data_IF_658539662542
#
_entry.id   IF_658539662542
#
_cell.length_a   1.000
_cell.length_b   1.000
_cell.length_c   1.000
_cell.angle_alpha   90.00
_cell.angle_beta   90.00
_cell.angle_gamma   90.00
#
_symmetry.space_group_name_H-M   'P 1'
#
loop_
_entity.id
_entity.type
_entity.pdbx_description
1 polymer ?
#
# COMPACT_ATOMS: atom_id res chain seq x y z
N UNK A 1 30.80 -57.56 -22.45
CA UNK A 1 31.77 -56.89 -23.60
C UNK A 1 32.56 -55.81 -23.21
N UNK A 2 33.86 -55.92 -23.29
CA UNK A 2 35.27 -55.54 -23.02
C UNK A 2 34.72 -54.08 -23.49
N UNK A 3 34.96 -52.45 -23.38
CA UNK A 3 34.59 -51.49 -23.49
C UNK A 3 35.53 -50.93 -24.55
N UNK A 4 35.19 -50.33 -26.17
CA UNK A 4 36.34 -50.03 -26.98
C UNK A 4 36.96 -49.64 -27.05
N UNK A 5 37.27 -48.55 -25.34
CA UNK A 5 38.50 -47.61 -24.68
C UNK A 5 39.16 -48.06 -24.03
N UNK A 6 39.11 -49.35 -23.90
CA UNK A 6 40.45 -50.08 -23.18
C UNK A 6 41.63 -50.23 -24.38
N UNK A 7 41.39 -50.61 -25.51
CA UNK A 7 42.51 -50.79 -26.63
C UNK A 7 43.09 -49.75 -26.33
N UNK A 8 44.55 -49.89 -26.73
CA UNK A 8 45.02 -48.64 -26.98
C UNK A 8 45.45 -48.22 -28.87
N UNK A 9 44.99 -49.03 -29.52
CA UNK A 9 45.06 -48.81 -30.43
C UNK A 9 43.17 -47.64 -31.28
N UNK A 10 42.22 -48.20 -30.29
CA UNK A 10 41.11 -47.65 -30.53
C UNK A 10 41.72 -46.41 -29.77
N UNK A 11 41.80 -45.71 -28.80
CA UNK A 11 42.33 -44.95 -28.28
C UNK A 11 42.93 -44.15 -28.83
N UNK A 12 44.19 -44.44 -29.50
CA UNK A 12 44.98 -43.55 -30.45
C UNK A 12 44.21 -43.41 -31.47
N UNK A 13 43.01 -43.80 -32.33
CA UNK A 13 42.65 -43.27 -33.40
C UNK A 13 41.23 -42.58 -32.85
N UNK A 14 41.08 -42.78 -31.90
CA UNK A 14 39.46 -41.51 -31.56
C UNK A 14 40.34 -40.45 -30.69
N UNK A 15 41.33 -40.23 -30.31
CA UNK A 15 42.29 -38.95 -29.62
C UNK A 15 41.63 -37.77 -30.44
N UNK A 16 41.66 -38.13 -31.67
CA UNK A 16 41.45 -36.34 -32.41
C UNK A 16 39.83 -36.02 -32.36
N UNK A 17 39.22 -36.96 -32.12
CA UNK A 17 37.76 -36.91 -32.27
C UNK A 17 37.29 -36.23 -30.71
N UNK A 18 37.88 -36.73 -29.71
CA UNK A 18 37.78 -36.29 -28.49
C UNK A 18 38.38 -34.59 -28.04
N UNK A 19 39.69 -34.58 -28.91
CA UNK A 19 40.43 -33.43 -28.74
C UNK A 19 39.39 -32.61 -29.34
N UNK A 20 38.51 -32.72 -30.52
CA UNK A 20 37.69 -31.96 -30.79
C UNK A 20 36.30 -31.07 -30.03
N UNK A 21 35.92 -32.66 -29.23
CA UNK A 21 35.20 -32.18 -28.48
C UNK A 21 35.44 -31.84 -27.55
N UNK A 22 36.61 -32.25 -26.79
CA UNK A 22 37.21 -31.03 -25.45
C UNK A 22 37.50 -29.98 -25.82
N UNK A 23 37.86 -29.43 -27.20
CA UNK A 23 37.79 -27.91 -27.56
C UNK A 23 36.44 -27.07 -27.43
N UNK A 24 35.50 -28.01 -28.26
CA UNK A 24 34.40 -27.65 -28.39
C UNK A 24 34.00 -27.04 -26.98
N UNK A 25 33.54 -28.19 -25.96
CA UNK A 25 33.33 -27.57 -24.39
C UNK A 25 33.93 -26.37 -24.16
N UNK A 26 35.23 -26.33 -24.30
CA UNK A 26 36.54 -25.48 -23.69
C UNK A 26 35.47 -23.91 -24.28
N UNK A 27 35.09 -24.15 -25.89
CA UNK A 27 34.70 -22.57 -26.22
C UNK A 27 33.69 -22.53 -25.88
N UNK A 28 32.20 -23.13 -25.57
CA UNK A 28 31.42 -23.20 -24.45
C UNK A 28 30.86 -22.84 -23.41
N UNK A 29 31.77 -23.60 -22.52
CA UNK A 29 32.31 -23.34 -21.51
C UNK A 29 32.67 -21.44 -20.84
N UNK A 30 33.38 -21.16 -22.37
CA UNK A 30 34.17 -19.71 -22.38
C UNK A 30 33.03 -18.61 -22.90
N UNK A 31 32.54 -19.03 -23.59
CA UNK A 31 31.01 -18.54 -23.98
C UNK A 31 30.31 -18.35 -22.82
N UNK A 32 29.57 -18.99 -22.29
CA UNK A 32 29.06 -19.18 -21.22
C UNK A 32 29.51 -18.54 -20.24
N UNK A 33 30.55 -18.53 -19.45
CA UNK A 33 31.23 -17.88 -18.54
C UNK A 33 31.18 -16.27 -18.96
N UNK A 34 31.61 -15.89 -20.55
CA UNK A 34 31.69 -14.58 -20.46
C UNK A 34 29.62 -13.91 -20.73
N UNK A 35 29.10 -15.11 -21.08
CA UNK A 35 27.76 -14.34 -20.59
C UNK A 35 26.99 -13.83 -19.11
N UNK A 36 27.70 -15.02 -18.44
CA UNK A 36 27.45 -15.12 -16.88
C UNK A 36 27.94 -13.72 -16.28
N UNK A 37 29.34 -13.15 -16.75
CA UNK A 37 30.38 -11.97 -16.55
C UNK A 37 29.66 -10.68 -16.96
N UNK A 38 28.91 -10.88 -17.90
CA UNK A 38 28.06 -9.58 -18.37
C UNK A 38 26.47 -9.51 -17.76
N UNK A 39 26.15 -11.00 -17.51
CA UNK A 39 25.14 -10.96 -16.54
C UNK A 39 25.40 -10.58 -14.88
N UNK A 40 26.31 -10.43 -14.58
CA UNK A 40 26.57 -10.34 -13.37
C UNK A 40 26.91 -8.50 -13.42
N UNK A 41 27.70 -8.30 -14.43
CA UNK A 41 28.14 -6.86 -14.70
C UNK A 41 26.50 -5.72 -15.03
N UNK A 42 25.88 -6.56 -15.54
CA UNK A 42 24.33 -5.94 -15.88
C UNK A 42 23.72 -5.73 -14.43
N UNK A 43 23.45 -6.91 -13.53
CA UNK A 43 22.82 -6.94 -12.62
C UNK A 43 23.76 -6.08 -11.37
N UNK A 44 24.92 -5.78 -11.60
CA UNK A 44 25.55 -4.94 -10.43
C UNK A 44 25.09 -3.56 -11.16
N UNK A 45 24.77 -3.59 -12.23
CA UNK A 45 24.78 -1.58 -12.91
C UNK A 45 22.87 -1.71 -12.13
N UNK A 46 22.39 -2.61 -12.28
CA UNK A 46 20.91 -2.40 -12.36
C UNK A 46 20.98 -2.17 -10.32
N UNK A 47 21.46 -3.05 -9.85
CA UNK A 47 21.75 -2.70 -8.65
C UNK A 47 21.73 -1.75 -7.79
N UNK A 48 23.10 -0.74 -8.31
CA UNK A 48 23.57 0.63 -8.49
C UNK A 48 22.58 1.40 -8.49
N UNK A 49 22.02 1.22 -9.97
CA UNK A 49 20.84 2.06 -10.14
C UNK A 49 19.68 2.20 -9.13
N UNK A 50 19.35 0.95 -8.69
CA UNK A 50 18.12 0.71 -7.63
C UNK A 50 18.63 1.24 -6.37
N UNK A 51 19.86 1.27 -6.03
CA UNK A 51 20.00 1.54 -4.33
C UNK A 51 19.36 2.92 -4.19
N UNK A 52 19.20 3.75 -5.47
CA UNK A 52 18.80 5.28 -4.27
C UNK A 52 16.62 4.70 -4.43
N UNK A 53 16.32 3.68 -5.06
CA UNK A 53 15.21 3.58 -4.92
C UNK A 53 14.94 2.12 -3.56
N UNK A 54 15.93 1.94 -3.17
CA UNK A 54 15.87 1.20 -2.06
C UNK A 54 16.27 1.74 -0.90
N UNK A 55 16.98 2.92 -1.15
CA UNK A 55 16.93 4.10 0.39
C UNK A 55 15.45 4.68 0.57
N UNK A 56 14.46 4.33 -0.29
CA UNK A 56 12.65 5.04 0.09
C UNK A 56 12.10 3.89 -0.30
N UNK A 57 12.13 3.26 -0.58
CA UNK A 57 11.11 1.65 -0.66
C UNK A 57 11.84 0.62 -0.59
N UNK A 58 12.37 0.24 0.42
CA UNK A 58 12.91 -1.05 0.53
C UNK A 58 11.82 -0.91 1.78
N UNK A 59 11.97 -2.28 2.29
CA UNK A 59 11.43 -3.17 3.38
C UNK A 59 11.32 -2.22 4.88
N UNK A 60 12.42 -1.17 5.35
CA UNK A 60 12.25 -0.55 6.56
C UNK A 60 10.92 -0.20 7.30
N UNK A 61 10.56 -0.29 8.21
CA UNK A 61 9.35 -0.23 8.23
C UNK A 61 8.04 -0.75 7.97
N UNK A 62 7.74 -1.62 7.17
CA UNK A 62 6.85 -2.30 6.71
C UNK A 62 7.19 -3.67 6.94
N UNK A 63 6.41 -5.00 6.97
CA UNK A 63 6.64 -6.56 6.59
C UNK A 63 6.65 -7.21 5.44
N UNK A 64 6.46 -5.97 4.04
CA UNK A 64 6.64 -6.27 2.78
C UNK A 64 7.15 -5.12 2.33
N UNK A 65 7.52 -5.40 1.05
CA UNK A 65 8.03 -4.34 0.10
C UNK A 65 6.64 -2.97 -0.22
N UNK A 66 7.80 -1.98 -0.41
CA UNK A 66 6.98 -0.96 -0.49
C UNK A 66 6.39 -0.19 -1.82
N UNK A 67 7.21 -1.36 -2.92
CA UNK A 67 6.86 -1.10 -4.53
C UNK A 67 6.06 -2.32 -4.80
N UNK A 68 4.49 -1.89 -5.57
CA UNK A 68 3.44 -2.20 -5.26
C UNK A 68 3.76 -3.07 -6.96
N UNK A 69 3.68 -4.12 -7.82
CA UNK A 69 3.56 -4.53 -8.57
C UNK A 69 2.45 -4.23 -10.03
N UNK A 70 3.21 -3.92 -11.13
CA UNK A 70 1.75 -3.44 -12.04
C UNK A 70 0.47 -4.25 -11.81
N UNK A 71 0.70 -5.37 -11.73
CA UNK A 71 -0.46 -6.38 -11.55
C UNK A 71 -1.74 -5.75 -10.42
N UNK A 72 -0.54 -5.45 -9.12
CA UNK A 72 -1.04 -4.91 -7.81
C UNK A 72 -1.93 -3.68 -8.00
N UNK A 73 -1.38 -2.59 -8.89
CA UNK A 73 -1.87 -1.52 -9.13
C UNK A 73 -2.69 -1.71 -10.26
N UNK A 74 -3.26 -2.30 -11.42
CA UNK A 74 -4.28 -2.61 -11.69
C UNK A 74 -5.46 -3.22 -11.69
N UNK A 75 -4.99 -3.97 -10.60
CA UNK A 75 -5.90 -4.79 -9.88
C UNK A 75 -6.92 -4.01 -9.05
N UNK A 76 -5.88 -2.86 -8.01
CA UNK A 76 -6.77 -1.72 -7.22
C UNK A 76 -7.56 -0.91 -8.08
N UNK A 77 -6.99 -0.74 -9.19
CA UNK A 77 -7.70 0.64 -10.14
C UNK A 77 -9.20 0.11 -10.48
N UNK A 78 -9.04 -1.11 -10.75
CA UNK A 78 -10.42 -2.31 -11.63
C UNK A 78 -11.38 -2.44 -10.42
N UNK A 79 -10.84 -2.78 -8.60
CA UNK A 79 -11.95 -2.68 -7.43
C UNK A 79 -11.96 -1.52 -7.50
N UNK A 80 -11.39 -0.38 -7.68
CA UNK A 80 -11.66 1.23 -7.02
C UNK A 80 -13.05 1.78 -8.43
N UNK A 81 -12.38 1.78 -9.65
CA UNK A 81 -13.43 1.67 -10.47
C UNK A 81 -15.20 1.48 -10.26
N UNK A 82 -15.03 -0.37 -9.69
CA UNK A 82 -16.17 -0.79 -9.56
C UNK A 82 -16.86 -0.28 -8.06
N UNK A 83 -15.97 0.22 -7.46
CA UNK A 83 -16.61 0.74 -6.23
C UNK A 83 -17.12 2.22 -6.15
N UNK A 84 -16.26 3.28 -7.50
CA UNK A 84 -16.86 4.93 -7.18
C UNK A 84 -17.61 4.83 -8.53
N UNK A 85 -17.34 4.12 -9.44
CA UNK A 85 -17.93 4.75 -10.74
C UNK A 85 -17.07 4.91 -11.51
N UNK A 86 -15.62 5.43 -11.26
CA UNK A 86 -14.73 6.24 -11.77
C UNK A 86 -14.12 5.21 -12.97
N UNK A 87 -14.05 5.91 -14.45
CA UNK A 87 -12.98 5.82 -14.97
C UNK A 87 -11.69 4.94 -15.02
N UNK A 88 -11.01 4.51 -15.63
CA UNK A 88 -9.40 3.97 -14.98
C UNK A 88 -8.58 4.53 -15.31
N UNK A 89 -8.39 5.38 -16.21
CA UNK A 89 -7.65 6.81 -16.36
C UNK A 89 -7.69 7.42 -14.77
N UNK A 90 -8.97 8.11 -14.57
CA UNK A 90 -8.94 9.16 -13.29
C UNK A 90 -8.63 8.10 -12.45
N UNK A 91 -8.91 6.43 -12.14
CA UNK A 91 -8.72 5.91 -10.99
C UNK A 91 -7.44 5.13 -10.63
N UNK A 92 -6.97 5.12 -11.57
CA UNK A 92 -4.98 4.88 -11.75
C UNK A 92 -4.34 6.79 -11.45
N UNK A 93 -5.05 7.64 -12.01
CA UNK A 93 -4.59 8.68 -11.23
C UNK A 93 -4.49 8.81 -9.70
N UNK A 94 -5.73 8.59 -9.22
CA UNK A 94 -5.83 8.98 -7.75
C UNK A 94 -4.97 7.92 -6.82
N UNK A 95 -4.69 6.38 -7.09
CA UNK A 95 -4.16 5.58 -6.66
C UNK A 95 -2.61 6.02 -7.17
N UNK A 96 -2.06 6.52 -8.44
CA UNK A 96 -0.76 7.25 -8.24
C UNK A 96 -0.20 7.89 -7.24
N UNK A 97 -1.72 9.39 -7.30
CA UNK A 97 -1.37 10.24 -6.44
C UNK A 97 -1.16 9.50 -5.10
N UNK A 98 -2.37 9.07 -4.37
CA UNK A 98 -2.22 7.87 -2.67
C UNK A 98 -0.86 7.39 -2.66
N UNK A 99 -0.27 6.61 -3.57
CA UNK A 99 0.70 5.87 -3.69
C UNK A 99 2.34 6.87 -2.90
N UNK A 100 1.95 8.42 -4.01
CA UNK A 100 3.01 9.49 -4.21
C UNK A 100 2.87 9.46 -2.36
N UNK A 101 1.96 10.10 -1.77
CA UNK A 101 1.66 10.70 -0.12
C UNK A 101 2.14 9.56 0.56
N UNK A 102 1.48 8.76 0.15
CA UNK A 102 2.20 6.62 1.42
C UNK A 102 4.04 7.28 1.31
N UNK A 103 4.31 6.87 0.35
CA UNK A 103 5.57 7.06 0.54
C UNK A 103 6.93 8.54 0.85
N UNK A 104 6.12 9.78 0.80
CA UNK A 104 6.61 11.16 1.47
C UNK A 104 5.99 11.60 2.70
N UNK A 105 5.11 10.46 3.43
CA UNK A 105 4.90 10.93 4.27
C UNK A 105 5.76 9.47 5.70
N UNK A 106 5.89 8.15 4.85
CA UNK A 106 6.55 7.43 5.60
C UNK A 106 8.14 8.03 5.46
N UNK A 107 8.38 8.57 4.64
CA UNK A 107 10.06 8.74 4.46
C UNK A 107 10.25 10.46 5.44
N UNK A 108 9.55 11.33 5.27
CA UNK A 108 9.39 12.35 6.31
C UNK A 108 9.10 11.93 8.03
N UNK A 109 7.86 11.38 8.68
CA UNK A 109 7.65 11.53 9.32
C UNK A 109 7.67 10.32 10.40
N UNK A 110 7.26 10.28 11.52
CA UNK A 110 7.53 10.02 12.71
C UNK A 110 6.89 8.59 12.46
N UNK A 111 7.38 7.28 12.25
CA UNK A 111 6.68 5.65 12.40
C UNK A 111 6.75 5.28 11.21
N UNK A 112 5.09 4.65 11.26
CA UNK A 112 4.86 4.07 9.53
C UNK A 112 3.07 3.96 9.56
N UNK A 113 2.80 3.92 8.83
CA UNK A 113 1.09 3.45 7.72
C UNK A 113 1.44 1.95 8.10
N UNK A 114 0.52 1.71 9.20
CA UNK A 114 -0.51 0.31 8.93
C UNK A 114 -1.32 -0.48 7.77
N UNK A 115 -1.18 -1.69 7.70
CA UNK A 115 -2.05 -2.02 6.51
C UNK A 115 -0.70 -2.29 4.88
N UNK A 116 -1.23 -2.67 4.24
CA UNK A 116 -0.56 -3.22 3.00
C UNK A 116 -0.32 -2.33 2.35
N UNK A 117 0.40 -1.85 1.08
CA UNK A 117 0.67 -0.43 0.41
C UNK A 117 -0.66 -0.33 -0.80
N UNK A 118 -1.42 -1.67 -1.20
CA UNK A 118 -2.58 -1.79 -1.67
C UNK A 118 -3.76 -1.28 -0.84
N UNK A 119 -3.92 -1.76 0.11
CA UNK A 119 -4.93 -0.71 1.23
C UNK A 119 -5.00 0.22 1.79
N UNK A 120 -3.54 0.67 1.98
CA UNK A 120 -3.38 2.04 2.11
C UNK A 120 -3.87 2.92 0.98
N UNK A 121 -3.18 2.88 0.13
CA UNK A 121 -3.76 3.26 -1.34
C UNK A 121 -5.10 3.20 -1.92
N UNK A 122 -5.53 2.46 -1.43
CA UNK A 122 -7.31 1.84 -1.56
C UNK A 122 -7.70 2.77 -1.09
N UNK A 123 -7.66 2.73 0.30
CA UNK A 123 -8.32 3.70 1.32
C UNK A 123 -8.25 5.59 0.57
N UNK A 124 -6.88 5.66 0.42
CA UNK A 124 -6.73 6.92 0.60
C UNK A 124 -7.42 7.60 -0.82
N UNK A 125 -7.36 6.38 -2.16
CA UNK A 125 -8.27 7.26 -3.43
C UNK A 125 -9.70 7.13 -2.97
N UNK A 126 -10.33 6.11 -2.93
CA UNK A 126 -11.96 5.50 -2.45
C UNK A 126 -12.15 6.50 -1.43
N UNK A 127 -12.08 6.64 -0.66
CA UNK A 127 -12.74 7.53 0.46
C UNK A 127 -12.89 9.44 0.38
N UNK A 128 -12.18 10.02 -0.47
CA UNK A 128 -11.95 10.92 -0.89
C UNK A 128 -12.82 10.97 -2.43
N UNK A 129 -13.14 9.73 -3.22
CA UNK A 129 -14.17 10.05 -4.47
C UNK A 129 -15.31 9.70 -4.06
N UNK A 130 -15.98 9.10 -3.00
CA UNK A 130 -16.43 8.61 -2.20
C UNK A 130 -17.57 9.77 -1.28
N UNK A 131 -16.60 10.16 -0.31
CA UNK A 131 -17.23 11.73 0.46
C UNK A 131 -17.65 12.45 -0.87
N UNK A 132 -16.56 12.89 -1.78
CA UNK A 132 -16.48 14.05 -2.56
C UNK A 132 -17.94 14.58 -3.63
N UNK A 133 -18.30 12.85 -3.90
CA UNK A 133 -19.35 12.98 -4.61
C UNK A 133 -20.95 13.34 -3.90
N UNK A 134 -20.73 12.37 -2.70
CA UNK A 134 -22.00 12.62 -1.85
C UNK A 134 -22.27 14.11 -0.96
N UNK A 135 -20.61 14.71 -0.76
CA UNK A 135 -20.63 15.43 0.02
C UNK A 135 -19.69 16.63 -0.16
N UNK A 136 -20.26 17.62 -0.13
CA UNK A 136 -19.16 18.92 -0.70
C UNK A 136 -18.98 19.46 0.87
N UNK A 137 -18.14 20.12 0.96
CA UNK A 137 -17.38 21.11 1.98
C UNK A 137 -16.64 20.60 3.35
N UNK A 138 -17.53 20.85 4.60
CA UNK A 138 -16.57 19.85 5.60
C UNK A 138 -17.35 18.64 6.26
N UNK A 139 -16.18 17.52 6.65
CA UNK A 139 -17.22 16.37 6.82
C UNK A 139 -16.14 16.36 8.49
N UNK A 140 -16.81 15.58 9.83
CA UNK A 140 -16.35 15.20 10.31
C UNK A 140 -15.50 13.45 9.91
N UNK A 141 -14.44 13.08 10.30
CA UNK A 141 -13.90 12.05 10.16
C UNK A 141 -13.33 11.41 11.71
N UNK A 142 -13.50 9.83 11.73
CA UNK A 142 -13.25 8.85 12.99
C UNK A 142 -11.86 8.45 12.16
N UNK A 143 -11.25 8.71 12.65
CA UNK A 143 -9.73 7.15 12.49
C UNK A 143 -9.26 6.47 13.65
N UNK A 144 -9.82 5.30 14.01
CA UNK A 144 -8.72 4.18 15.17
C UNK A 144 -8.20 3.52 14.85
N UNK A 145 -6.79 3.56 15.74
CA UNK A 145 -5.86 3.05 15.74
C UNK A 145 -5.09 3.96 15.22
N UNK A 146 -5.00 5.20 15.05
CA UNK A 146 -4.13 6.56 14.36
C UNK A 146 -2.78 6.34 15.24
N UNK A 147 -1.94 5.38 15.65
CA UNK A 147 -1.10 5.43 16.07
C UNK A 147 -0.07 6.75 16.34
N UNK A 148 0.55 7.01 15.16
CA UNK A 148 1.28 8.40 14.38
C UNK A 148 0.69 9.25 13.30
N UNK A 149 -0.56 9.25 13.53
CA UNK A 149 -1.40 9.94 12.92
C UNK A 149 -0.56 10.60 10.78
N UNK A 150 -0.23 9.54 10.41
CA UNK A 150 0.48 9.34 8.84
C UNK A 150 -0.71 9.43 8.10
N UNK A 151 -1.56 8.47 8.52
CA UNK A 151 -2.67 8.05 7.33
C UNK A 151 -3.49 9.18 7.53
N UNK A 152 -4.08 9.68 8.70
CA UNK A 152 -4.85 11.39 8.54
C UNK A 152 -4.37 12.37 7.87
N UNK A 153 -2.89 12.41 7.80
CA UNK A 153 -2.13 13.42 7.18
C UNK A 153 -2.20 13.86 5.34
N UNK A 154 -2.02 11.95 5.19
CA UNK A 154 -2.25 11.83 3.92
C UNK A 154 -3.72 12.10 3.50
N UNK A 155 -4.91 11.50 4.16
CA UNK A 155 -6.21 11.48 3.96
C UNK A 155 -6.84 12.50 3.63
N UNK A 156 -6.65 13.94 4.42
CA UNK A 156 -6.59 14.95 4.55
C UNK A 156 -6.11 15.58 3.32
N UNK A 157 -4.77 15.69 3.39
CA UNK A 157 -4.22 16.14 1.87
C UNK A 157 -5.70 15.50 0.69
N UNK A 158 -5.58 14.36 0.73
CA UNK A 158 -6.20 13.70 -0.49
C UNK A 158 -7.91 14.18 -0.66
N UNK A 159 -8.91 14.46 0.33
CA UNK A 159 -9.96 15.31 0.86
C UNK A 159 -9.74 16.60 0.16
N UNK A 160 -8.52 17.19 0.73
CA UNK A 160 -8.93 18.31 0.53
C UNK A 160 -8.58 18.49 -1.47
N UNK A 161 -7.98 17.68 -2.09
CA UNK A 161 -8.31 17.51 -3.92
C UNK A 161 -9.16 17.56 -3.78
N UNK A 162 -10.53 16.79 -3.40
CA UNK A 162 -11.47 16.92 -4.25
C UNK A 162 -12.54 17.93 -3.26
N UNK A 163 -12.06 18.77 -2.88
CA UNK A 163 -12.62 20.11 -2.27
C UNK A 163 -13.28 19.90 -0.87
N UNK A 164 -12.71 18.86 -0.18
CA UNK A 164 -13.19 18.59 1.57
C UNK A 164 -12.41 18.76 2.22
N UNK A 165 -13.21 19.45 2.99
CA UNK A 165 -12.35 19.81 4.07
C UNK A 165 -12.67 18.67 5.34
N UNK A 166 -11.02 18.20 6.10
CA UNK A 166 -11.53 17.39 6.85
C UNK A 166 -11.44 17.78 8.47
N UNK A 167 -12.24 17.61 9.43
CA UNK A 167 -12.49 17.83 10.84
C UNK A 167 -11.84 16.20 11.78
N UNK A 168 -10.89 15.90 12.03
CA UNK A 168 -10.48 14.92 12.36
C UNK A 168 -10.25 14.70 14.16
N UNK A 169 -11.37 13.61 14.19
CA UNK A 169 -11.14 12.62 15.13
C UNK A 169 -10.17 11.33 15.31
N UNK A 170 -9.05 11.44 15.88
CA UNK A 170 -7.87 10.28 15.94
C UNK A 170 -8.17 9.53 17.36
N UNK A 171 -8.16 8.15 17.18
CA UNK A 171 -8.29 7.50 18.83
C UNK A 171 -7.09 6.25 18.79
N UNK A 172 -6.69 6.19 19.66
CA UNK A 172 -5.84 5.15 20.14
C UNK A 172 -4.66 5.26 21.52
N UNK A 173 -3.44 4.54 20.76
CA UNK A 173 -2.27 4.75 22.36
C UNK A 173 -1.28 6.12 21.11
N UNK A 174 -1.55 7.18 20.95
CA UNK A 174 -1.46 8.33 20.24
C UNK A 174 0.17 8.84 21.38
N UNK A 175 0.98 8.89 20.10
CA UNK A 175 2.27 9.76 20.59
C UNK A 175 1.67 11.41 20.09
N UNK A 176 1.02 12.16 21.00
CA UNK A 176 0.05 13.30 20.33
C UNK A 176 1.30 14.29 19.47
N UNK A 177 2.66 14.68 19.74
CA UNK A 177 3.59 15.32 19.23
C UNK A 177 4.08 14.97 17.89
N UNK A 178 4.44 13.53 18.06
CA UNK A 178 4.48 13.17 16.68
C UNK A 178 3.02 12.92 15.60
N UNK A 179 1.95 13.05 16.31
CA UNK A 179 1.10 13.07 15.32
C UNK A 179 0.16 14.50 14.67
N UNK A 180 0.82 15.59 15.73
CA UNK A 180 0.93 16.77 15.27
C UNK A 180 2.09 17.12 14.49
N UNK A 181 3.26 16.55 14.43
CA UNK A 181 4.48 16.77 13.56
C UNK A 181 3.82 16.39 12.15
N UNK A 182 3.23 15.05 11.99
CA UNK A 182 2.67 14.06 10.85
C UNK A 182 1.96 14.84 10.22
N UNK A 183 0.78 15.55 10.96
CA UNK A 183 -0.53 16.10 10.60
C UNK A 183 -0.22 17.49 9.70
N UNK A 184 1.18 17.97 9.98
CA UNK A 184 1.69 19.60 9.53
C UNK A 184 2.43 19.06 7.83
N UNK A 185 2.81 17.99 8.13
CA UNK A 185 3.46 17.48 6.59
C UNK A 185 2.05 16.79 5.93
N UNK A 186 1.12 16.98 6.42
CA UNK A 186 -0.18 16.55 5.36
C UNK A 186 -0.76 18.09 5.13
N UNK A 187 -0.03 19.26 5.70
CA UNK A 187 -0.33 20.88 4.85
C UNK A 187 -1.75 21.30 5.82
N UNK A 188 -1.49 21.01 6.85
CA UNK A 188 -2.57 21.68 8.24
C UNK A 188 -2.28 22.25 9.16
N UNK A 189 -2.44 23.38 10.25
CA UNK A 189 -2.51 23.57 11.21
C UNK A 189 -2.96 22.50 12.37
N UNK A 190 -2.53 21.63 13.42
CA UNK A 190 -2.49 20.58 14.19
C UNK A 190 -4.08 21.04 15.28
N UNK A 191 -4.68 22.34 14.83
CA UNK A 191 -5.35 23.10 15.43
C UNK A 191 -6.91 22.38 15.64
N UNK A 192 -7.30 21.45 14.59
CA UNK A 192 -8.69 21.65 14.33
C UNK A 192 -8.65 19.90 14.63
N UNK A 193 -7.59 19.11 15.03
CA UNK A 193 -7.36 17.42 14.81
C UNK A 193 -7.58 17.48 16.67
N UNK A 194 -8.58 16.55 16.65
CA UNK A 194 -8.39 16.03 18.22
C UNK A 194 -8.46 14.59 18.30
N UNK A 195 -7.68 14.58 19.79
CA UNK A 195 -6.76 13.62 19.55
C UNK A 195 -6.85 12.40 21.33
N UNK A 196 -8.07 11.81 21.11
CA UNK A 196 -8.52 10.81 22.22
C UNK A 196 -7.55 9.55 22.16
N UNK A 197 -7.41 9.14 23.37
CA UNK A 197 -6.46 8.70 23.96
C UNK A 197 -7.49 7.29 24.10
N UNK A 198 -7.22 6.40 23.78
CA UNK A 198 -8.10 5.07 24.48
C UNK A 198 -9.32 4.58 22.63
N UNK A 199 -10.26 4.06 23.40
CA UNK A 199 -11.00 3.86 21.85
C UNK A 199 -11.89 4.93 22.00
N UNK A 200 -13.11 3.98 20.87
CA UNK A 200 -14.20 4.85 20.38
C UNK A 200 -14.94 5.17 21.35
N UNK A 201 -15.12 4.60 22.70
CA UNK A 201 -16.01 4.16 23.42
C UNK A 201 -15.78 5.41 24.61
N UNK A 202 -15.05 6.27 24.46
CA UNK A 202 -14.99 7.72 25.20
C UNK A 202 -15.78 8.56 24.79
N UNK A 203 -16.28 9.37 25.47
CA UNK A 203 -17.58 10.15 25.50
C UNK A 203 -16.85 11.70 24.67
N UNK A 204 -15.70 11.81 24.42
CA UNK A 204 -15.23 12.96 23.45
C UNK A 204 -15.70 12.46 22.24
N UNK A 205 -16.01 10.94 21.73
CA UNK A 205 -16.00 10.54 20.24
C UNK A 205 -17.78 10.29 20.30
N UNK A 206 -18.01 9.65 21.46
CA UNK A 206 -19.86 9.32 21.40
C UNK A 206 -20.69 10.29 21.31
N UNK A 207 -20.20 11.67 22.11
CA UNK A 207 -20.93 12.87 21.98
C UNK A 207 -21.28 13.26 20.39
N UNK A 208 -20.69 12.40 19.46
CA UNK A 208 -20.38 13.17 17.99
C UNK A 208 -20.74 12.19 16.84
N UNK A 209 -21.57 12.85 15.48
CA UNK A 209 -21.69 12.48 14.37
C UNK A 209 -20.82 12.28 13.68
N UNK A 210 -20.60 11.22 12.75
CA UNK A 210 -18.77 11.15 11.78
C UNK A 210 -19.53 10.87 10.24
N UNK A 211 -19.05 11.52 9.39
CA UNK A 211 -19.70 11.51 8.23
C UNK A 211 -18.66 10.46 7.34
N UNK A 212 -17.26 9.98 8.00
CA UNK A 212 -16.54 8.98 7.33
C UNK A 212 -15.85 8.14 8.98
N UNK A 213 -15.92 7.14 8.77
CA UNK A 213 -15.54 6.57 9.82
C UNK A 213 -14.47 5.40 9.43
N UNK A 214 -13.58 5.40 9.69
CA UNK A 214 -12.48 4.07 9.44
C UNK A 214 -11.92 3.73 10.63
N UNK A 215 -12.22 2.23 10.90
CA UNK A 215 -11.87 1.18 12.06
C UNK A 215 -10.62 0.56 11.30
N UNK A 216 -10.10 0.56 12.57
CA UNK A 216 -9.18 -0.63 12.16
C UNK A 216 -9.15 -1.72 13.00
N UNK A 217 -10.21 -2.00 13.62
CA UNK A 217 -10.87 -3.26 14.44
C UNK A 217 -12.33 -3.02 14.70
N UNK A 218 -12.92 -3.99 14.94
CA UNK A 218 -14.65 -4.06 15.59
C UNK A 218 -14.77 -2.92 16.37
N UNK A 219 -15.49 -2.50 16.51
CA UNK A 219 -16.40 -2.06 17.33
C UNK A 219 -17.75 -1.60 17.64
N UNK A 220 -18.40 -1.89 18.91
CA UNK A 220 -19.85 -2.20 19.28
C UNK A 220 -20.63 -1.23 18.95
N UNK A 221 -20.64 -0.16 18.73
CA UNK A 221 -21.61 0.84 18.80
C UNK A 221 -21.36 1.50 17.44
N UNK A 222 -20.81 1.24 16.45
CA UNK A 222 -20.30 2.11 14.89
C UNK A 222 -21.66 3.04 14.51
N UNK A 223 -22.54 2.61 14.83
CA UNK A 223 -23.79 2.93 14.42
C UNK A 223 -24.29 4.69 15.49
N UNK A 224 -23.62 4.21 16.19
CA UNK A 224 -24.14 5.06 17.27
C UNK A 224 -23.23 6.34 17.00
N UNK A 225 -21.92 6.28 16.05
CA UNK A 225 -21.19 7.42 15.76
C UNK A 225 -21.19 7.45 14.68
N UNK A 226 -22.23 6.94 13.32
CA UNK A 226 -22.62 7.63 12.02
C UNK A 226 -22.97 8.37 11.90
N UNK A 227 -22.74 9.44 11.12
CA UNK A 227 -23.96 10.49 10.83
C UNK A 227 -25.01 10.17 9.89
N UNK A 228 -26.08 10.45 9.27
CA UNK A 228 -26.77 9.64 8.10
C UNK A 228 -25.79 9.52 6.67
N UNK A 229 -26.16 8.98 6.13
CA UNK A 229 -25.19 8.21 4.79
C UNK A 229 -23.91 8.39 4.96
N UNK A 230 -23.24 7.93 6.28
CA UNK A 230 -21.80 7.86 6.33
C UNK A 230 -21.18 6.91 6.09
N UNK A 231 -19.98 7.06 5.45
CA UNK A 231 -19.14 6.11 4.60
C UNK A 231 -18.60 5.13 5.95
N UNK A 232 -18.38 3.95 6.11
CA UNK A 232 -17.42 3.24 7.03
C UNK A 232 -16.75 2.62 6.16
N UNK A 233 -15.10 2.22 6.38
CA UNK A 233 -14.31 1.41 5.80
C UNK A 233 -13.72 1.04 7.15
N UNK A 234 -13.75 -0.46 7.03
CA UNK A 234 -13.07 -1.59 8.00
C UNK A 234 -12.43 -2.21 7.41
N UNK A 235 -12.09 -3.23 7.85
CA UNK A 235 -11.14 -4.93 7.83
C UNK A 235 -12.48 -5.87 7.66
N UNK A 236 -12.77 -6.52 6.90
CA UNK A 236 -13.72 -7.36 6.50
C UNK A 236 -14.64 -8.26 7.96
N UNK A 237 -13.20 -8.19 8.89
CA UNK A 237 -13.71 -9.30 9.91
C UNK A 237 -14.41 -8.17 10.65
N UNK A 238 -14.01 -6.57 10.89
CA UNK A 238 -14.62 -5.60 12.12
C UNK A 238 -16.14 -5.14 11.16
N UNK A 239 -16.12 -5.56 10.47
CA UNK A 239 -17.48 -5.01 9.41
C UNK A 239 -18.49 -5.79 9.42
N UNK A 240 -18.55 -6.79 9.83
CA UNK A 240 -19.00 -8.18 9.68
C UNK A 240 -20.51 -7.90 10.29
N UNK A 241 -21.75 -8.31 10.54
CA UNK A 241 -22.84 -7.85 10.80
C UNK A 241 -23.89 -6.44 11.91
N UNK A 242 -22.92 -5.51 11.12
CA UNK A 242 -23.30 -4.08 11.83
C UNK A 242 -24.30 -3.67 10.61
N UNK A 243 -25.17 -4.39 10.50
CA UNK A 243 -26.77 -3.74 9.58
C UNK A 243 -26.59 -2.73 8.62
N UNK A 244 -25.21 -2.67 7.99
CA UNK A 244 -24.79 -1.12 7.39
C UNK A 244 -25.05 -2.08 5.48
N UNK A 245 -25.46 -0.74 5.07
CA UNK A 245 -25.48 -1.19 3.38
C UNK A 245 -24.33 -1.55 2.96
N UNK A 246 -23.41 -2.31 2.11
CA UNK A 246 -22.60 -2.82 1.63
C UNK A 246 -22.42 -1.98 0.12
N UNK A 247 -21.36 -1.79 -0.02
CA UNK A 247 -20.77 -0.32 -0.89
C UNK A 247 -19.96 -1.51 -1.95
N UNK A 248 -19.03 -2.36 -1.67
CA UNK A 248 -18.11 -3.03 -2.17
C UNK A 248 -16.26 -3.35 -1.08
N UNK A 249 -15.75 -3.66 -1.60
CA UNK A 249 -14.34 -3.44 -1.23
C UNK A 249 -13.57 -3.22 -2.14
N UNK A 250 -12.00 -2.89 -1.70
CA UNK A 250 -11.20 -2.43 -2.35
C UNK A 250 -9.43 -2.68 -1.70
N UNK A 251 -9.04 -3.62 -2.30
CA UNK A 251 -8.04 -4.46 -1.62
C UNK A 251 -8.40 -5.24 -0.15
N UNK A 252 -7.50 -5.01 0.52
CA UNK A 252 -7.92 -5.51 2.46
C UNK A 252 -9.24 -4.61 3.28
N UNK A 253 -9.91 -3.86 2.53
CA UNK A 253 -10.82 -3.13 3.26
C UNK A 253 -12.46 -3.47 2.68
N UNK A 254 -13.35 -2.87 3.53
CA UNK A 254 -14.49 -3.16 3.00
C UNK A 254 -15.49 -1.37 3.57
N UNK A 255 -16.19 -1.08 2.37
CA UNK A 255 -16.85 0.31 2.52
C UNK A 255 -18.69 -0.44 2.83
N UNK A 256 -19.08 0.33 3.45
CA UNK A 256 -20.02 0.94 3.59
C UNK A 256 -20.86 2.10 3.97
N UNK A 257 -22.26 2.24 3.64
CA UNK A 257 -22.70 3.10 4.19
C UNK A 257 -23.76 3.17 5.09
N UNK A 258 -23.96 3.94 6.20
CA UNK A 258 -25.17 3.93 7.00
C UNK A 258 -26.71 4.34 6.18
N UNK A 259 -27.33 3.79 6.70
CA UNK A 259 -28.92 4.09 6.01
C UNK A 259 -29.20 5.51 6.68
N UNK A 260 -29.77 6.32 5.32
CA UNK A 260 -30.24 7.34 5.84
C UNK A 260 -31.50 7.30 6.63
#
# INVERSE_FOLDING_TARGET
MPSLLSNPLTRRLLRPAVSLVEQRMEHVTHAFQKDLDALHHELADLRRRSYGLGLLLDHTGRDAHRMPTPEQVDRLVAELGTLTGAADERARGDVTVAYRHLVALEALGAGGIGGSVSDVCGRLAAVPRLVGAARGGVVEVLETGARHGLFAAALRRMLRRQGVEARLTLTGALDEDAVRDNLALGGAGSGETRLVRGGPDGPEVRDRRYGVLLLDAACEDVLGLAAPDALLVAPPAASAGLGLRPLGRVADSAYHSAAA
#
